data_IF_412459524294
#
_entry.id   IF_412459524294
#
_cell.length_a   1.000
_cell.length_b   1.000
_cell.length_c   1.000
_cell.angle_alpha   90.00
_cell.angle_beta   90.00
_cell.angle_gamma   90.00
#
_symmetry.space_group_name_H-M   'P 1'
#
loop_
_entity.id
_entity.type
_entity.pdbx_description
1 polymer ?
#
# COMPACT_ATOMS: atom_id res chain seq x y z
N UNK A 1 4.21 29.91 11.32
CA UNK A 1 3.40 27.73 12.37
C UNK A 1 4.69 27.43 12.70
N UNK A 2 4.74 26.63 13.57
CA UNK A 2 5.64 26.16 14.66
C UNK A 2 6.00 25.04 13.78
N UNK A 3 7.54 25.15 13.55
CA UNK A 3 8.07 24.34 12.96
C UNK A 3 7.82 22.88 13.80
N UNK A 4 7.92 22.05 12.40
CA UNK A 4 7.80 20.55 12.90
C UNK A 4 9.41 20.24 12.53
N UNK A 5 9.16 18.96 13.55
CA UNK A 5 10.29 17.84 13.64
C UNK A 5 10.30 17.02 13.01
N UNK A 6 9.36 16.72 12.42
CA UNK A 6 9.21 15.03 11.53
C UNK A 6 8.44 14.73 12.09
N UNK A 7 8.28 14.29 13.28
CA UNK A 7 7.72 13.76 14.58
C UNK A 7 5.87 13.79 14.65
N UNK A 8 5.41 12.86 14.68
CA UNK A 8 3.94 13.00 14.98
C UNK A 8 3.51 13.59 14.25
N UNK A 9 2.27 13.97 14.26
CA UNK A 9 1.09 14.82 13.14
C UNK A 9 1.65 16.16 12.61
N UNK A 10 1.84 16.19 11.30
CA UNK A 10 2.26 17.91 11.01
C UNK A 10 1.42 18.54 10.98
N UNK A 11 1.66 19.99 11.45
CA UNK A 11 0.47 20.97 12.22
C UNK A 11 -0.48 20.99 10.84
N UNK A 12 -0.33 20.64 9.52
CA UNK A 12 -1.20 20.62 8.74
C UNK A 12 -2.38 19.52 8.89
N UNK A 13 -2.22 18.81 9.27
CA UNK A 13 -2.70 17.47 9.60
C UNK A 13 -4.04 17.45 10.56
N UNK A 14 -3.30 18.41 11.65
CA UNK A 14 -3.79 18.30 12.83
C UNK A 14 -4.76 19.63 12.55
N UNK A 15 -4.02 20.48 12.12
CA UNK A 15 -5.58 22.06 11.69
C UNK A 15 -6.85 20.94 10.64
N UNK A 16 -6.85 19.66 10.24
CA UNK A 16 -7.63 19.00 9.44
C UNK A 16 -8.82 18.40 10.73
N UNK A 17 -7.74 17.95 11.17
CA UNK A 17 -8.85 17.41 12.65
C UNK A 17 -9.13 18.22 13.37
N UNK A 18 -8.67 19.08 14.07
CA UNK A 18 -9.35 20.17 14.70
C UNK A 18 -10.75 20.96 13.75
N UNK A 19 -10.58 21.53 12.64
CA UNK A 19 -12.04 21.51 11.61
C UNK A 19 -12.72 20.64 11.56
N UNK A 20 -12.14 19.29 11.47
CA UNK A 20 -13.43 18.40 11.76
C UNK A 20 -14.45 18.53 12.66
N UNK A 21 -13.29 18.20 14.15
CA UNK A 21 -14.28 18.69 15.65
C UNK A 21 -15.07 19.40 14.88
N UNK A 22 -15.09 20.65 14.63
CA UNK A 22 -15.82 22.24 14.76
C UNK A 22 -16.68 22.02 14.04
N UNK A 23 -16.50 21.24 12.89
CA UNK A 23 -17.77 21.42 11.66
C UNK A 23 -18.91 20.28 12.04
N UNK A 24 -18.48 19.39 12.23
CA UNK A 24 -19.23 17.91 12.37
C UNK A 24 -19.34 17.56 10.90
N UNK A 25 -18.93 17.94 9.86
CA UNK A 25 -19.23 17.61 8.71
C UNK A 25 -18.05 17.03 8.14
N UNK A 26 -18.66 15.06 7.59
CA UNK A 26 -18.24 13.92 7.16
C UNK A 26 -17.56 14.33 5.65
N UNK A 27 -16.33 14.08 5.49
CA UNK A 27 -15.73 13.84 3.96
C UNK A 27 -15.12 12.55 3.90
N UNK A 28 -15.29 11.98 2.78
CA UNK A 28 -14.85 10.59 2.44
C UNK A 28 -14.54 10.13 0.72
N UNK A 29 -13.10 9.61 0.81
CA UNK A 29 -12.67 9.26 -0.35
C UNK A 29 -13.26 7.93 -0.87
N UNK A 30 -14.32 7.34 -0.13
CA UNK A 30 -14.79 5.92 -0.51
C UNK A 30 -15.97 6.32 -2.29
N UNK A 31 -15.70 5.64 -2.82
CA UNK A 31 -16.69 5.63 -3.87
C UNK A 31 -18.52 5.46 -2.89
N UNK A 32 -19.38 5.25 -3.93
CA UNK A 32 -20.88 5.46 -3.52
C UNK A 32 -20.64 3.55 -2.74
N UNK A 33 -20.13 2.68 -3.48
CA UNK A 33 -20.43 1.17 -3.56
C UNK A 33 -19.74 1.17 -1.78
N UNK A 34 -18.00 1.96 -2.06
CA UNK A 34 -17.28 1.72 -1.24
C UNK A 34 -18.11 2.00 0.28
N UNK A 35 -18.79 3.48 0.39
CA UNK A 35 -19.62 3.67 1.31
C UNK A 35 -20.22 2.80 2.56
N UNK A 36 -21.43 2.53 1.32
CA UNK A 36 -22.24 1.72 1.40
C UNK A 36 -22.27 0.03 1.94
N UNK A 37 -21.18 -0.16 1.40
CA UNK A 37 -20.36 -1.29 1.85
C UNK A 37 -19.69 -1.29 3.00
N UNK A 38 -18.77 -0.58 3.35
CA UNK A 38 -18.46 0.09 5.05
C UNK A 38 -19.49 -0.39 5.77
N UNK A 39 -20.18 0.83 5.54
CA UNK A 39 -21.57 0.89 6.30
C UNK A 39 -22.46 -0.69 6.63
N UNK A 40 -22.48 -1.85 5.36
CA UNK A 40 -22.78 -2.63 5.74
C UNK A 40 -21.85 -3.68 6.69
N UNK A 41 -20.84 -3.40 6.50
CA UNK A 41 -19.56 -4.26 7.32
C UNK A 41 -19.89 -3.85 8.90
N UNK A 42 -20.54 -2.60 9.37
CA UNK A 42 -20.76 -2.11 10.32
C UNK A 42 -18.76 -1.24 10.90
N UNK A 43 -18.80 -0.15 9.63
CA UNK A 43 -18.04 0.72 9.61
C UNK A 43 -18.19 1.78 9.34
N UNK A 44 -18.75 3.04 10.00
CA UNK A 44 -19.06 4.19 9.91
C UNK A 44 -18.08 5.23 9.60
N UNK A 45 -17.88 5.80 8.07
CA UNK A 45 -17.06 6.92 7.96
C UNK A 45 -16.71 8.06 9.08
N UNK A 46 -15.39 8.64 9.07
CA UNK A 46 -15.01 9.60 9.89
C UNK A 46 -14.33 10.63 9.39
N UNK A 47 -13.96 10.20 8.51
CA UNK A 47 -12.56 11.67 7.86
C UNK A 47 -11.90 10.99 6.32
N UNK A 48 -11.26 11.83 5.89
CA UNK A 48 -10.29 11.88 5.19
C UNK A 48 -9.02 11.88 5.50
N UNK A 49 -8.17 10.78 5.43
CA UNK A 49 -6.72 11.04 6.09
C UNK A 49 -5.69 10.72 5.15
N UNK A 50 -4.57 11.18 5.29
CA UNK A 50 -3.25 11.70 4.64
C UNK A 50 -2.00 11.07 5.38
N UNK A 51 -1.07 11.25 4.55
CA UNK A 51 0.18 10.57 5.21
C UNK A 51 1.11 10.80 3.57
N UNK A 52 2.36 11.94 4.10
CA UNK A 52 2.94 12.57 3.40
C UNK A 52 4.45 12.46 3.67
N UNK A 53 5.75 11.50 3.14
CA UNK A 53 6.70 12.17 2.90
C UNK A 53 7.91 12.32 1.77
N UNK A 54 8.69 13.31 1.79
CA UNK A 54 9.42 13.55 0.22
C UNK A 54 10.83 13.31 1.06
N UNK A 55 11.27 12.40 0.62
CA UNK A 55 13.10 11.25 0.35
C UNK A 55 13.87 12.03 -0.38
N UNK A 56 14.75 11.83 -0.13
CA UNK A 56 15.87 12.10 -1.69
C UNK A 56 16.09 10.84 -1.74
N UNK A 57 15.93 10.42 -2.58
CA UNK A 57 16.61 9.26 -2.98
C UNK A 57 17.62 9.27 -3.98
N UNK A 58 19.18 9.60 -3.52
CA UNK A 58 20.65 9.93 -4.14
C UNK A 58 21.21 8.84 -4.49
N UNK A 59 21.58 8.95 -5.67
CA UNK A 59 22.56 8.39 -6.08
C UNK A 59 23.69 7.95 -4.79
N UNK A 60 24.18 6.26 -4.17
CA UNK A 60 25.28 6.65 -3.79
C UNK A 60 26.46 6.18 -4.13
N UNK A 61 27.32 7.29 -4.89
CA UNK A 61 28.57 7.12 -5.85
C UNK A 61 29.91 6.92 -4.47
N UNK A 62 29.80 5.93 -4.05
CA UNK A 62 31.14 5.19 -3.14
C UNK A 62 31.99 4.47 -4.08
N UNK A 63 32.95 4.74 -3.70
CA UNK A 63 34.33 3.71 -4.28
C UNK A 63 33.65 1.83 -3.58
N UNK A 64 33.84 1.26 -4.49
CA UNK A 64 33.55 -0.07 -4.27
C UNK A 64 31.88 -0.02 -4.14
N UNK A 65 30.49 0.55 -4.55
CA UNK A 65 28.99 0.35 -4.34
C UNK A 65 29.02 -0.52 -6.06
N UNK A 66 29.05 -2.23 -5.44
CA UNK A 66 28.20 -2.39 -6.48
C UNK A 66 26.97 -2.06 -7.47
N UNK A 67 26.79 -2.57 -8.69
CA UNK A 67 25.71 -2.05 -9.20
C UNK A 67 24.21 -2.71 -8.41
N UNK A 68 24.70 -4.28 -7.97
CA UNK A 68 23.20 -4.67 -6.90
C UNK A 68 23.30 -4.08 -6.02
N UNK A 69 24.25 -3.52 -5.07
CA UNK A 69 23.85 -3.08 -3.77
C UNK A 69 23.69 -1.40 -4.11
N UNK A 70 23.13 -0.86 -5.23
CA UNK A 70 22.78 0.32 -5.43
C UNK A 70 21.53 0.22 -5.92
N UNK A 71 21.15 -0.97 -6.37
CA UNK A 71 19.25 -1.30 -6.14
C UNK A 71 18.65 -2.03 -4.97
N UNK A 72 20.20 -2.93 -4.30
CA UNK A 72 19.37 -2.78 -3.05
C UNK A 72 18.69 -1.33 -2.44
N UNK A 73 20.05 -0.45 -2.11
CA UNK A 73 19.88 1.09 -1.93
C UNK A 73 18.38 1.54 -2.27
N UNK A 74 17.96 1.42 -3.51
CA UNK A 74 16.84 2.24 -3.96
C UNK A 74 15.89 1.39 -3.47
N UNK A 75 15.72 -0.17 -3.40
CA UNK A 75 14.34 -0.80 -2.93
C UNK A 75 14.28 -0.54 -1.49
N UNK A 76 15.41 -0.26 -0.76
CA UNK A 76 15.24 0.11 1.07
C UNK A 76 14.79 1.58 0.75
N UNK A 77 15.02 2.14 -0.04
CA UNK A 77 14.48 3.77 0.45
C UNK A 77 13.00 3.63 -0.26
N UNK A 78 12.42 3.17 -1.60
CA UNK A 78 11.56 3.08 -1.64
C UNK A 78 10.25 2.23 -0.55
N UNK A 79 10.70 1.47 0.32
CA UNK A 79 10.19 1.04 1.60
C UNK A 79 10.12 2.22 2.60
N UNK A 80 11.08 2.22 3.13
CA UNK A 80 11.00 3.36 3.93
C UNK A 80 10.35 4.73 3.25
N UNK A 81 10.26 5.21 2.33
CA UNK A 81 9.19 6.53 1.67
C UNK A 81 7.76 5.90 2.12
N UNK A 82 7.11 4.71 1.25
CA UNK A 82 6.17 4.04 1.57
C UNK A 82 5.58 3.48 3.13
N UNK A 83 6.38 3.38 4.06
CA UNK A 83 6.42 2.59 5.13
C UNK A 83 6.09 4.48 6.10
N UNK A 84 6.69 5.25 6.15
CA UNK A 84 6.80 6.33 6.28
C UNK A 84 5.23 7.45 6.17
N UNK A 85 4.86 7.22 4.77
CA UNK A 85 3.57 7.52 4.79
C UNK A 85 2.78 7.01 5.32
N UNK A 86 2.51 5.91 5.33
CA UNK A 86 1.73 4.80 5.98
C UNK A 86 1.39 4.94 7.53
N UNK A 87 2.29 5.26 8.05
CA UNK A 87 2.95 5.53 9.43
C UNK A 87 2.21 7.03 9.86
N UNK A 88 2.35 7.87 9.06
CA UNK A 88 1.84 8.80 9.12
C UNK A 88 0.26 9.34 9.11
N UNK A 89 -0.13 8.19 8.09
CA UNK A 89 -1.24 8.30 7.78
C UNK A 89 -1.85 7.99 8.86
N UNK A 90 -1.71 6.69 9.18
CA UNK A 90 -2.22 5.85 10.53
C UNK A 90 -2.36 6.49 11.99
N UNK A 91 -1.37 7.75 11.80
CA UNK A 91 -1.29 8.40 13.48
C UNK A 91 -2.45 9.49 12.89
N UNK A 92 -2.69 10.11 11.70
CA UNK A 92 -3.97 11.36 11.55
C UNK A 92 -5.46 10.64 12.08
N UNK A 93 -5.34 8.98 11.61
CA UNK A 93 -6.44 8.12 11.84
C UNK A 93 -6.76 7.91 13.23
N UNK A 94 -5.88 7.87 13.65
CA UNK A 94 -5.58 7.24 15.34
C UNK A 94 -5.89 8.63 16.16
N UNK A 95 -5.51 9.92 16.00
CA UNK A 95 -6.22 11.54 16.14
C UNK A 95 -7.08 11.86 16.01
N UNK A 96 -8.24 10.87 14.94
CA UNK A 96 -9.50 11.27 14.34
C UNK A 96 -10.27 10.44 15.77
N UNK A 97 -9.60 9.08 16.36
CA UNK A 97 -10.35 8.17 16.52
C UNK A 97 -10.65 6.92 15.86
N UNK A 98 -10.58 7.18 14.59
CA UNK A 98 -10.41 6.26 14.01
C UNK A 98 -10.46 4.36 14.40
N UNK A 99 -10.96 3.38 14.19
CA UNK A 99 -10.24 1.67 14.42
C UNK A 99 -9.62 1.33 13.03
N UNK A 100 -9.77 2.05 11.62
CA UNK A 100 -9.15 1.64 10.33
C UNK A 100 -9.15 2.17 9.36
N UNK A 101 -8.66 2.45 8.39
CA UNK A 101 -8.36 2.92 7.08
C UNK A 101 -8.67 1.96 6.11
N UNK A 102 -9.71 2.60 5.32
CA UNK A 102 -10.16 1.89 3.75
C UNK A 102 -9.60 2.31 2.76
N UNK A 103 -9.52 1.51 2.10
CA UNK A 103 -8.98 2.20 0.10
C UNK A 103 -8.34 3.27 0.24
N UNK A 104 -6.86 2.79 0.85
CA UNK A 104 -6.08 3.37 0.86
C UNK A 104 -5.39 3.16 -0.57
N UNK A 105 -4.59 4.58 -1.48
CA UNK A 105 -4.20 4.84 -2.37
C UNK A 105 -2.90 5.19 -2.18
N UNK A 106 -1.76 4.91 -2.69
CA UNK A 106 -0.73 5.32 -2.44
C UNK A 106 0.10 5.55 -3.98
N UNK A 107 0.87 6.70 -4.08
CA UNK A 107 1.51 7.18 -5.28
C UNK A 107 2.42 7.89 -4.50
N UNK A 108 3.61 7.33 -5.66
CA UNK A 108 4.79 8.34 -6.33
C UNK A 108 5.39 9.05 -6.58
N UNK A 109 5.30 10.61 -6.65
CA UNK A 109 6.12 11.41 -7.74
C UNK A 109 6.99 12.51 -7.33
N UNK A 110 7.90 11.93 -8.80
CA UNK A 110 9.28 12.37 -8.66
C UNK A 110 9.49 13.86 -8.59
N UNK A 111 9.54 14.34 -7.70
CA UNK A 111 9.82 15.94 -8.05
C UNK A 111 10.94 16.30 -8.48
N UNK A 112 12.02 15.85 -8.35
CA UNK A 112 13.47 16.02 -9.46
C UNK A 112 14.23 14.99 -9.63
N UNK A 113 15.64 14.38 -9.63
CA UNK A 113 16.21 13.85 -10.00
C UNK A 113 16.68 13.08 -8.97
N UNK A 114 16.13 13.78 -7.75
CA UNK A 114 17.02 13.10 -6.42
C UNK A 114 15.58 12.87 -5.18
N UNK A 115 14.79 13.47 -5.54
CA UNK A 115 13.58 13.70 -4.87
C UNK A 115 12.25 12.88 -4.85
N UNK A 116 11.71 12.13 -4.13
CA UNK A 116 10.26 11.63 -4.29
C UNK A 116 9.53 11.60 -3.09
N UNK A 117 7.93 11.95 -3.87
CA UNK A 117 7.06 12.28 -2.94
C UNK A 117 6.61 10.99 -2.64
N UNK A 118 6.34 10.55 -1.52
CA UNK A 118 5.31 9.08 -1.16
C UNK A 118 3.99 9.97 -0.45
N UNK A 119 2.94 9.59 -0.87
CA UNK A 119 1.92 9.96 -0.51
C UNK A 119 0.78 8.95 -0.47
N UNK A 120 0.20 8.34 0.94
CA UNK A 120 -0.97 7.67 1.22
C UNK A 120 -2.30 8.05 1.60
N UNK A 121 -3.72 8.05 1.17
CA UNK A 121 -4.64 8.42 0.98
C UNK A 121 -5.68 7.82 1.73
N UNK A 122 -6.82 7.90 2.57
CA UNK A 122 -7.55 6.68 2.54
C UNK A 122 -8.93 7.39 3.30
N UNK A 123 -9.90 6.70 3.89
CA UNK A 123 -10.85 6.83 4.72
C UNK A 123 -10.76 6.36 5.94
N UNK A 124 -10.81 7.27 6.82
CA UNK A 124 -10.72 6.07 8.28
C UNK A 124 -12.04 6.08 8.61
N UNK A 125 -12.16 4.75 9.25
CA UNK A 125 -13.62 4.33 9.24
C UNK A 125 -13.84 4.36 10.69
N UNK A 126 -15.05 4.21 12.05
CA UNK A 126 -15.15 3.58 12.77
C UNK A 126 -15.84 2.34 12.98
N UNK A 127 -15.54 1.30 13.96
CA UNK A 127 -16.39 0.12 14.04
C UNK A 127 -17.74 0.42 14.99
N UNK A 128 -18.38 -0.08 14.49
CA UNK A 128 -19.95 -0.08 14.67
C UNK A 128 -20.03 -1.20 16.07
N UNK A 129 -18.84 -1.21 17.01
CA UNK A 129 -19.07 -2.42 18.29
C UNK A 129 -17.93 -2.00 19.14
N UNK A 130 -18.54 -2.17 20.56
CA UNK A 130 -17.43 -2.02 21.72
C UNK A 130 -16.29 -3.06 22.03
N UNK A 131 -15.46 -3.15 20.65
CA UNK A 131 -14.41 -3.93 20.42
C UNK A 131 -13.58 -3.62 19.85
N UNK A 132 -12.31 -2.72 20.12
CA UNK A 132 -11.52 -1.81 19.36
C UNK A 132 -10.58 -2.55 19.07
N UNK A 133 -9.83 -2.50 17.60
CA UNK A 133 -8.49 -2.75 17.83
C UNK A 133 -7.26 -2.05 18.38
N UNK A 134 -6.81 -2.80 19.13
CA UNK A 134 -5.47 -2.52 19.84
C UNK A 134 -4.42 -1.33 18.71
N UNK A 135 -4.95 -1.27 17.63
CA UNK A 135 -3.88 -0.69 16.65
C UNK A 135 -4.90 -0.27 15.45
N UNK A 136 -5.19 0.71 14.94
CA UNK A 136 -5.81 1.13 13.27
C UNK A 136 -5.21 0.15 12.53
N UNK A 137 -6.36 -0.34 11.94
CA UNK A 137 -6.18 -1.30 10.78
C UNK A 137 -5.99 -0.62 9.14
N UNK A 138 -5.30 -1.32 8.30
CA UNK A 138 -5.15 -0.79 7.36
C UNK A 138 -5.41 -1.42 6.00
N UNK A 139 -5.83 -0.45 5.05
CA UNK A 139 -6.38 -1.92 3.64
C UNK A 139 -6.54 -0.43 2.82
N UNK A 140 -5.91 -1.37 1.85
CA UNK A 140 -6.14 -1.17 0.13
C UNK A 140 -7.88 -1.31 -0.47
N UNK A 141 -8.15 -2.02 0.20
CA UNK A 141 -9.40 -2.77 -0.66
C UNK A 141 -10.55 -1.87 0.31
N UNK A 142 -11.43 -1.40 -0.80
CA UNK A 142 -12.67 -0.28 -0.95
C UNK A 142 -13.60 -0.73 -0.03
N UNK A 143 -14.30 -0.51 0.39
CA UNK A 143 -15.68 -0.56 1.58
C UNK A 143 -16.67 -1.51 1.17
N UNK A 144 -16.78 -1.58 -0.51
CA UNK A 144 -17.46 -3.28 -0.90
C UNK A 144 -16.76 -4.32 -0.97
N UNK A 145 -15.65 -4.55 -1.08
CA UNK A 145 -14.83 -5.65 -0.65
C UNK A 145 -14.46 -5.82 0.84
N UNK A 146 -14.21 -5.32 1.64
CA UNK A 146 -14.00 -5.46 3.05
C UNK A 146 -15.23 -5.71 3.43
N UNK A 147 -16.72 -5.36 3.04
CA UNK A 147 -18.12 -5.93 3.61
C UNK A 147 -18.01 -6.74 3.17
N UNK A 148 -17.69 -8.02 1.64
CA UNK A 148 -18.06 -9.61 1.67
C UNK A 148 -16.72 -9.99 2.24
N UNK A 149 -15.46 -8.92 2.31
CA UNK A 149 -14.72 -9.81 3.13
C UNK A 149 -15.18 -10.33 5.25
N UNK A 150 -15.79 -9.58 5.74
CA UNK A 150 -16.06 -9.27 6.99
C UNK A 150 -17.53 -10.64 6.63
N UNK A 151 -18.24 -10.67 6.00
CA UNK A 151 -19.13 -11.47 5.93
C UNK A 151 -18.67 -12.74 5.61
N UNK A 152 -17.58 -13.24 4.85
CA UNK A 152 -17.09 -14.17 4.69
C UNK A 152 -16.15 -14.78 6.06
N UNK A 153 -16.01 -13.64 7.09
CA UNK A 153 -15.91 -14.15 8.41
C UNK A 153 -13.92 -13.43 8.61
N UNK A 154 -13.83 -12.70 7.62
CA UNK A 154 -12.23 -12.48 7.69
C UNK A 154 -12.17 -11.10 7.76
N UNK A 155 -11.28 -10.11 8.37
CA UNK A 155 -11.17 -8.71 8.60
C UNK A 155 -9.81 -7.85 8.08
N UNK A 156 -9.50 -7.38 7.14
CA UNK A 156 -8.52 -6.00 7.04
C UNK A 156 -7.28 -6.31 8.51
N UNK A 157 -6.04 -6.52 8.49
CA UNK A 157 -5.34 -6.16 9.24
C UNK A 157 -4.36 -4.89 9.11
N UNK A 158 -3.47 -4.76 8.02
CA UNK A 158 -2.95 -3.87 7.50
C UNK A 158 -2.62 -4.04 5.97
N UNK A 159 -2.29 -2.87 5.31
CA UNK A 159 -1.47 -2.76 3.97
C UNK A 159 -0.40 -3.28 4.32
N UNK A 160 -0.12 -4.41 3.08
CA UNK A 160 1.39 -5.46 3.20
C UNK A 160 2.20 -4.48 1.71
N UNK A 161 3.19 -4.65 1.97
CA UNK A 161 4.41 -4.03 0.96
C UNK A 161 5.37 -4.62 0.66
N UNK A 162 5.61 -5.37 -0.32
CA UNK A 162 6.78 -6.10 -0.92
C UNK A 162 7.77 -5.56 -2.24
N UNK A 163 8.64 -5.39 -1.73
CA UNK A 163 9.59 -4.31 -2.92
C UNK A 163 11.03 -5.31 -3.05
N UNK A 164 11.54 -5.41 -4.10
CA UNK A 164 12.87 -5.68 -4.70
C UNK A 164 13.84 -5.04 -5.84
N UNK A 165 14.66 -4.78 -5.77
CA UNK A 165 15.38 -4.70 -7.06
C UNK A 165 16.58 -5.67 -6.96
N UNK A 166 16.52 -5.47 -7.98
CA UNK A 166 18.45 -6.74 -8.30
C UNK A 166 19.08 -6.01 -9.94
N UNK A 167 19.95 -6.36 -10.28
CA UNK A 167 20.59 -6.41 -11.47
C UNK A 167 21.59 -7.64 -11.58
N UNK A 168 21.50 -8.22 -12.61
CA UNK A 168 21.82 -9.18 -13.83
C UNK A 168 22.96 -8.73 -14.63
N UNK A 169 23.71 -9.34 -14.55
CA UNK A 169 24.85 -9.22 -15.54
C UNK A 169 25.15 -10.19 -16.50
N UNK A 170 25.27 -10.26 -17.78
CA UNK A 170 25.73 -11.46 -18.75
C UNK A 170 26.41 -10.86 -20.07
N UNK A 171 27.47 -11.17 -20.20
CA UNK A 171 28.49 -10.75 -21.56
C UNK A 171 27.73 -11.42 -22.83
N UNK A 172 26.94 -12.28 -22.70
CA UNK A 172 26.50 -12.98 -23.88
C UNK A 172 24.93 -11.95 -24.11
N UNK A 173 24.51 -11.25 -23.66
CA UNK A 173 23.30 -10.56 -23.28
C UNK A 173 23.69 -9.67 -24.71
N UNK A 174 24.68 -9.13 -25.07
CA UNK A 174 25.32 -8.07 -26.18
C UNK A 174 24.89 -8.56 -27.96
N UNK A 175 24.81 -10.10 -27.49
CA UNK A 175 24.73 -10.74 -29.00
C UNK A 175 22.82 -11.11 -28.88
N UNK A 176 22.38 -11.19 -27.84
CA UNK A 176 21.03 -11.54 -27.77
C UNK A 176 20.40 -10.29 -28.14
N UNK A 177 20.49 -9.42 -28.02
CA UNK A 177 19.78 -8.35 -28.22
C UNK A 177 19.99 -7.03 -29.38
N UNK A 178 21.04 -7.64 -30.17
CA UNK A 178 21.43 -7.09 -31.66
C UNK A 178 19.81 -7.43 -32.65
N UNK A 179 19.87 -6.13 -33.64
CA UNK A 179 18.66 -6.82 -34.50
C UNK A 179 18.58 -7.41 -35.51
N UNK A 180 19.91 -8.40 -35.11
CA UNK A 180 19.84 -9.28 -36.18
C UNK A 180 19.98 -11.16 -34.79
N UNK A 181 19.53 -10.85 -34.05
CA UNK A 181 19.35 -12.35 -32.88
C UNK A 181 18.16 -13.01 -33.36
N UNK A 182 17.54 -12.43 -33.99
CA UNK A 182 16.14 -12.98 -34.23
C UNK A 182 15.24 -12.91 -32.98
N UNK A 183 14.31 -13.70 -32.80
CA UNK A 183 13.12 -14.29 -31.66
C UNK A 183 14.20 -15.48 -31.34
N UNK A 184 14.56 -14.22 -30.35
CA UNK A 184 15.25 -15.52 -28.71
C UNK A 184 14.81 -15.00 -27.46
N UNK A 185 15.28 -15.80 -26.96
CA UNK A 185 14.98 -15.47 -25.34
C UNK A 185 16.25 -14.66 -24.92
N UNK A 186 16.39 -13.48 -24.08
CA UNK A 186 17.58 -12.77 -23.82
C UNK A 186 17.37 -12.91 -22.09
N UNK A 187 18.60 -14.03 -21.61
CA UNK A 187 18.91 -15.03 -20.47
C UNK A 187 19.05 -14.18 -19.86
N UNK A 188 19.41 -13.11 -19.54
CA UNK A 188 20.22 -11.86 -18.50
C UNK A 188 18.30 -11.05 -17.99
N UNK A 189 17.67 -10.96 -19.03
CA UNK A 189 16.11 -10.04 -18.78
C UNK A 189 14.98 -11.33 -18.26
N UNK A 190 15.01 -12.40 -18.28
CA UNK A 190 14.42 -13.42 -18.12
C UNK A 190 14.75 -13.70 -16.56
N UNK A 191 15.98 -14.17 -16.36
CA UNK A 191 16.97 -14.72 -14.89
C UNK A 191 16.31 -13.19 -14.24
N UNK A 192 16.78 -11.67 -14.16
CA UNK A 192 16.51 -10.86 -13.45
C UNK A 192 14.59 -10.23 -13.26
N UNK A 193 13.98 -10.52 -14.58
CA UNK A 193 12.49 -10.48 -13.98
C UNK A 193 11.71 -11.46 -13.02
N UNK A 194 12.56 -12.83 -13.26
CA UNK A 194 11.87 -14.04 -12.40
C UNK A 194 12.41 -13.68 -10.92
N UNK A 195 13.96 -13.53 -10.96
CA UNK A 195 14.56 -12.97 -9.67
C UNK A 195 13.98 -12.11 -8.54
N UNK A 196 13.67 -10.79 -9.30
CA UNK A 196 13.29 -9.75 -8.64
C UNK A 196 11.48 -9.95 -8.28
N UNK A 197 10.95 -10.51 -8.82
CA UNK A 197 9.37 -10.49 -8.84
C UNK A 197 9.84 -12.07 -7.73
N UNK A 198 9.80 -13.23 -7.63
CA UNK A 198 10.49 -13.85 -6.79
C UNK A 198 10.72 -13.21 -5.09
N UNK A 199 11.56 -12.32 -5.38
CA UNK A 199 12.07 -12.03 -3.45
C UNK A 199 10.81 -10.75 -3.72
N UNK A 200 10.21 -9.99 -4.40
CA UNK A 200 9.41 -8.75 -3.78
C UNK A 200 8.21 -9.47 -3.25
N UNK A 201 7.94 -11.13 -3.84
CA UNK A 201 6.97 -11.63 -2.98
C UNK A 201 6.96 -12.18 -1.84
N UNK A 202 8.55 -12.56 -1.79
CA UNK A 202 8.85 -13.01 -0.92
C UNK A 202 9.02 -12.05 0.19
N UNK A 203 9.57 -10.91 0.39
CA UNK A 203 9.14 -9.44 1.21
C UNK A 203 7.63 -9.30 1.33
N UNK A 204 6.47 -9.40 0.45
CA UNK A 204 5.49 -8.91 0.59
C UNK A 204 5.34 -10.03 2.19
N UNK A 205 5.60 -11.33 1.67
CA UNK A 205 4.86 -12.23 2.78
C UNK A 205 5.65 -12.18 4.19
N UNK A 206 7.08 -11.64 4.06
CA UNK A 206 7.34 -11.47 5.61
C UNK A 206 6.64 -9.75 6.16
N UNK A 207 5.91 -9.32 5.31
CA UNK A 207 5.31 -8.17 5.89
C UNK A 207 4.29 -8.68 6.42
N UNK A 208 3.51 -9.85 5.76
CA UNK A 208 2.62 -9.97 6.02
C UNK A 208 2.46 -11.00 7.23
N UNK A 209 3.36 -11.48 8.03
CA UNK A 209 3.60 -12.59 8.59
C UNK A 209 4.15 -11.51 9.85
N UNK A 210 4.46 -10.71 9.90
CA UNK A 210 4.78 -9.34 11.01
C UNK A 210 3.65 -9.11 11.50
N UNK A 211 2.29 -8.64 10.82
CA UNK A 211 1.34 -8.65 11.16
C UNK A 211 0.54 -9.53 12.18
N UNK A 212 0.67 -11.04 11.64
CA UNK A 212 0.14 -11.91 12.82
C UNK A 212 -1.08 -11.89 11.99
N UNK A 213 -1.37 -11.99 10.86
CA UNK A 213 -2.68 -11.74 9.84
C UNK A 213 -2.55 -13.83 9.06
N UNK A 214 -3.57 -14.28 9.64
CA UNK A 214 -3.80 -15.46 8.54
C UNK A 214 -3.38 -16.17 6.92
N UNK A 215 -3.48 -14.60 6.21
CA UNK A 215 -3.65 -14.79 4.94
C UNK A 215 -3.30 -12.97 4.26
N UNK A 216 -3.04 -13.36 2.99
CA UNK A 216 -3.12 -11.81 2.40
C UNK A 216 -4.00 -11.68 0.51
N UNK A 217 -4.60 -10.50 0.66
CA UNK A 217 -5.53 -10.03 -0.48
C UNK A 217 -3.72 -9.67 -1.31
N UNK A 218 -3.66 -9.98 -2.47
CA UNK A 218 -2.55 -9.13 -3.77
C UNK A 218 -4.22 -8.09 -4.10
N UNK A 219 -3.41 -6.94 -4.45
CA UNK A 219 -4.01 -5.73 -5.03
C UNK A 219 -3.61 -5.30 -6.56
N UNK A 220 -1.87 -5.41 -6.21
CA UNK A 220 -1.26 -5.12 -7.37
C UNK A 220 0.36 -5.36 -7.61
N UNK A 221 0.92 -5.69 -8.42
CA UNK A 221 2.09 -5.77 -8.70
C UNK A 221 2.44 -4.81 -9.94
N UNK A 222 3.48 -4.08 -9.50
CA UNK A 222 4.55 -3.67 -10.62
C UNK A 222 6.13 -4.29 -10.56
N UNK A 223 6.82 -4.58 -12.45
CA UNK A 223 7.70 -4.22 -12.41
C UNK A 223 8.17 -3.45 -13.05
N UNK A 224 9.54 -2.73 -13.36
CA UNK A 224 10.23 -1.96 -13.85
C UNK A 224 11.27 -2.39 -14.04
N UNK A 225 11.96 -2.69 -15.34
CA UNK A 225 13.46 -2.93 -15.64
C UNK A 225 13.92 -2.13 -16.78
N UNK A 226 15.39 -1.66 -16.39
CA UNK A 226 16.05 -0.68 -17.34
C UNK A 226 17.43 -1.50 -17.49
N UNK A 227 18.10 -1.06 -18.93
CA UNK A 227 19.35 -2.14 -19.37
C UNK A 227 20.67 -0.22 -18.78
N UNK A 228 21.62 -1.26 -18.43
CA UNK A 228 22.68 -0.39 -18.16
C UNK A 228 23.81 -1.08 -18.67
N UNK A 229 24.16 0.03 -19.99
CA UNK A 229 24.80 -0.69 -20.71
C UNK A 229 24.84 -1.79 -21.82
N UNK A 230 25.48 -2.57 -21.78
CA UNK A 230 25.51 -3.95 -23.20
C UNK A 230 24.95 -5.28 -22.68
N UNK A 231 25.62 -5.14 -21.22
CA UNK A 231 25.98 -6.51 -20.34
C UNK A 231 24.71 -6.99 -18.90
N UNK A 232 24.19 -5.66 -18.70
CA UNK A 232 23.36 -5.75 -17.57
C UNK A 232 22.02 -4.58 -18.00
N UNK A 233 21.32 -5.62 -17.11
CA UNK A 233 20.13 -5.26 -17.12
C UNK A 233 19.59 -5.10 -14.77
N UNK A 234 19.09 -3.69 -15.06
CA UNK A 234 18.69 -3.54 -13.25
C UNK A 234 16.96 -3.81 -13.51
N UNK A 235 16.23 -3.69 -12.42
CA UNK A 235 15.28 -4.33 -12.82
C UNK A 235 14.41 -3.75 -11.24
N UNK A 236 13.41 -3.63 -10.60
CA UNK A 236 12.40 -3.49 -9.32
C UNK A 236 11.16 -3.44 -9.68
N UNK A 237 11.05 -4.86 -8.58
CA UNK A 237 9.14 -5.12 -8.49
C UNK A 237 8.44 -5.01 -7.32
N UNK A 238 7.08 -4.56 -7.15
CA UNK A 238 6.71 -4.45 -5.75
C UNK A 238 5.69 -5.26 -6.21
N UNK A 239 4.74 -5.12 -4.58
CA UNK A 239 3.96 -6.24 -4.78
C UNK A 239 3.02 -5.45 -3.34
N UNK A 240 1.84 -5.18 -3.47
CA UNK A 240 0.71 -4.55 -2.93
C UNK A 240 -0.38 -5.21 -2.68
N UNK A 241 -0.91 -5.46 -1.41
CA UNK A 241 -1.90 -5.47 -1.18
C UNK A 241 -2.50 -5.71 0.82
N UNK A 242 -3.79 -6.50 1.08
CA UNK A 242 -4.11 -6.19 2.41
C UNK A 242 -3.52 -7.54 3.45
N UNK A 243 -3.03 -7.53 4.37
CA UNK A 243 -2.52 -8.65 5.27
C UNK A 243 -4.61 -9.01 5.96
N UNK A 244 -4.72 -10.10 5.75
CA UNK A 244 -5.90 -11.05 6.47
C UNK A 244 -6.14 -11.59 7.47
N UNK A 245 -7.03 -11.40 8.47
CA UNK A 245 -7.14 -12.13 9.59
C UNK A 245 -8.28 -13.11 9.74
N UNK A 246 -8.54 -13.98 10.20
CA UNK A 246 -9.92 -15.13 10.14
C UNK A 246 -10.48 -14.64 11.99
N UNK A 247 -11.28 -14.08 11.55
CA UNK A 247 -12.49 -13.73 12.90
C UNK A 247 -13.37 -14.40 13.57
N UNK A 248 -14.12 -15.18 12.89
CA UNK A 248 -14.98 -16.26 12.34
C UNK A 248 -14.58 -17.67 11.69
N UNK A 249 -15.21 -18.56 11.99
CA UNK A 249 -15.10 -20.03 10.91
C UNK A 249 -16.28 -20.62 10.57
N UNK A 250 -17.09 -20.17 11.71
CA UNK A 250 -19.25 -20.47 11.56
C UNK A 250 -19.84 -20.33 10.12
N UNK A 251 -21.24 -20.72 9.72
CA UNK A 251 -21.63 -20.31 8.49
C UNK A 251 -21.47 -18.71 8.97
N UNK A 252 -21.64 -18.32 7.19
CA UNK A 252 -21.48 -16.89 7.17
C UNK A 252 -23.00 -16.00 7.48
N UNK A 253 -22.81 -15.00 8.38
CA UNK A 253 -24.14 -14.19 8.86
C UNK A 253 -24.84 -14.55 7.63
N UNK A 254 -26.43 -14.86 7.89
CA UNK A 254 -27.26 -14.71 6.56
C UNK A 254 -27.68 -13.38 6.53
N UNK A 255 -27.08 -12.79 4.87
CA UNK A 255 -27.52 -11.86 4.77
C UNK A 255 -28.67 -11.76 4.31
N UNK A 256 -29.84 -11.04 5.07
CA UNK A 256 -31.01 -10.38 4.86
C UNK A 256 -31.03 -9.28 4.01
N UNK A 257 -31.12 -9.69 2.84
CA UNK A 257 -31.20 -9.35 1.41
C UNK A 257 -32.71 -8.23 1.67
N UNK A 258 -32.78 -7.29 1.68
CA UNK A 258 -34.16 -6.67 1.31
C UNK A 258 -34.50 -7.35 -0.22
N UNK A 259 -35.50 -8.05 -0.73
CA UNK A 259 -35.80 -8.58 -2.24
C UNK A 259 -36.83 -8.19 -2.39
N UNK A 260 -37.27 -6.38 -1.70
CA UNK A 260 -38.15 -5.95 -2.23
C UNK A 260 -38.25 -4.60 -1.69
N UNK A 261 -38.20 -3.57 -2.75
CA UNK A 261 -38.09 -2.04 -2.48
C UNK A 261 -39.49 -1.98 -1.99
N UNK A 262 -39.62 -1.15 0.03
CA UNK A 262 -40.67 -1.17 -0.22
C UNK A 262 -41.45 0.48 -0.31
N UNK A 263 -42.45 0.31 -1.57
CA UNK A 263 -42.87 1.79 -2.31
C UNK A 263 -44.06 2.50 -1.21
N UNK A 264 -44.46 1.85 0.33
CA UNK A 264 -44.68 2.26 0.97
C UNK A 264 -44.44 3.20 1.64
N UNK A 265 -43.71 4.37 1.76
CA UNK A 265 -43.25 5.01 2.54
C UNK A 265 -43.53 6.86 1.86
N UNK A 266 -45.31 7.24 1.94
CA UNK A 266 -45.29 8.70 2.30
C UNK A 266 -45.17 9.25 3.95
#
# INVERSE_FOLDING_TARGET
>A
MPDWDGRGLPPVARARVDRFASSGLRTSLLSVPGAIGAEVAGFTPVGEVMGCVVERLGWTSGFGITPNQQAAIYADALRQGYRTALDRLRLEAEAIGADGVLGITTSVTRLDETMQEFVALGTAVRAETRQRPRRVFTTELPGQDVGKLMQAGWVPAAVAIGISAHTTFDYNMQYQTTMWAGNVEVDAHTRLVTEVRADARSQFRKTVQTTGADGAIVSRMSLDTWQLGEVAVAGVSSVFGTAIARFHSGKSAPTSALTILPLNRV
#
